data_IF_554002653384
#
_entry.id   IF_554002653384
#
_cell.length_a   1.000
_cell.length_b   1.000
_cell.length_c   1.000
_cell.angle_alpha   90.00
_cell.angle_beta   90.00
_cell.angle_gamma   90.00
#
_symmetry.space_group_name_H-M   'P 1'
#
loop_
_entity.id
_entity.type
_entity.pdbx_description
1 polymer ?
#
# COMPACT_ATOMS: atom_id res chain seq x y z
N UNK A 1 -68.60 -31.30 -25.03
CA UNK A 1 -67.59 -32.00 -23.25
C UNK A 1 -66.60 -31.24 -23.93
N UNK A 2 -66.07 -30.19 -22.98
CA UNK A 2 -64.93 -30.08 -22.38
C UNK A 2 -63.56 -30.12 -23.70
N UNK A 3 -63.28 -29.01 -23.79
CA UNK A 3 -61.98 -28.57 -24.10
C UNK A 3 -61.80 -27.07 -24.00
N UNK A 4 -61.36 -26.86 -22.74
CA UNK A 4 -61.23 -25.72 -22.09
C UNK A 4 -60.62 -25.52 -20.77
N UNK A 5 -60.05 -26.38 -20.02
CA UNK A 5 -60.15 -25.94 -18.67
C UNK A 5 -58.23 -26.38 -18.11
N UNK A 6 -57.48 -26.63 -19.04
CA UNK A 6 -56.15 -26.83 -18.75
C UNK A 6 -54.78 -26.01 -18.91
N UNK A 7 -55.33 -25.12 -20.04
CA UNK A 7 -54.82 -23.52 -20.45
C UNK A 7 -54.49 -22.11 -19.50
N UNK A 8 -55.89 -22.26 -18.69
CA UNK A 8 -56.21 -21.57 -17.67
C UNK A 8 -55.47 -21.38 -16.52
N UNK A 9 -55.57 -22.80 -16.01
CA UNK A 9 -54.77 -23.28 -15.10
C UNK A 9 -53.04 -23.07 -14.99
N UNK A 10 -52.50 -23.34 -16.06
CA UNK A 10 -51.34 -23.62 -16.44
C UNK A 10 -50.73 -22.07 -16.31
N UNK A 11 -51.65 -20.99 -16.55
CA UNK A 11 -51.12 -19.33 -16.74
C UNK A 11 -51.72 -18.29 -15.15
N UNK A 12 -52.64 -19.49 -14.76
CA UNK A 12 -52.60 -19.02 -13.22
C UNK A 12 -51.12 -19.38 -12.27
N UNK A 13 -50.96 -20.54 -12.65
CA UNK A 13 -50.49 -21.23 -11.89
C UNK A 13 -48.63 -20.84 -11.78
N UNK A 14 -48.67 -19.78 -13.38
CA UNK A 14 -46.93 -19.49 -13.67
C UNK A 14 -46.68 -18.16 -13.22
N UNK A 15 -48.33 -17.47 -13.03
CA UNK A 15 -48.50 -16.32 -12.69
C UNK A 15 -48.28 -16.36 -10.90
N UNK A 16 -48.89 -16.93 -10.49
CA UNK A 16 -48.02 -17.42 -8.82
C UNK A 16 -47.08 -17.58 -8.73
N UNK A 17 -46.47 -18.53 -9.63
CA UNK A 17 -44.82 -18.69 -9.36
C UNK A 17 -44.07 -17.34 -9.89
N UNK A 18 -44.57 -16.69 -10.79
CA UNK A 18 -43.77 -15.18 -10.90
C UNK A 18 -44.04 -14.40 -9.59
N UNK A 19 -45.19 -14.25 -9.10
CA UNK A 19 -45.43 -13.56 -8.13
C UNK A 19 -44.77 -13.59 -6.79
N UNK A 20 -44.74 -15.16 -6.48
CA UNK A 20 -43.45 -15.64 -5.64
C UNK A 20 -42.57 -15.37 -5.67
N UNK A 21 -41.39 -15.64 -7.21
CA UNK A 21 -40.46 -15.09 -7.44
C UNK A 21 -40.11 -13.48 -6.95
N UNK A 22 -41.19 -13.01 -7.67
CA UNK A 22 -41.47 -11.51 -7.44
C UNK A 22 -41.19 -11.30 -6.46
N UNK A 23 -41.92 -11.62 -5.11
CA UNK A 23 -41.61 -11.45 -3.47
C UNK A 23 -40.29 -12.25 -2.99
N UNK A 24 -40.05 -12.89 -3.26
CA UNK A 24 -38.32 -13.67 -2.75
C UNK A 24 -37.60 -12.67 -3.65
N UNK A 25 -37.60 -12.25 -4.76
CA UNK A 25 -36.36 -10.98 -5.17
C UNK A 25 -36.91 -9.35 -4.40
N UNK A 26 -37.56 -9.19 -4.06
CA UNK A 26 -38.22 -7.71 -3.25
C UNK A 26 -37.44 -8.12 -2.07
N UNK A 27 -37.63 -9.46 -1.36
CA UNK A 27 -37.02 -9.12 -0.23
C UNK A 27 -35.24 -9.63 -0.10
N UNK A 28 -34.90 -10.02 -1.55
CA UNK A 28 -33.44 -10.29 -1.21
C UNK A 28 -33.43 -8.40 -1.64
N UNK A 29 -34.01 -7.88 -2.32
CA UNK A 29 -33.42 -6.35 -2.53
C UNK A 29 -33.69 -5.80 -1.70
N UNK A 30 -34.27 -5.82 -0.48
CA UNK A 30 -34.85 -5.07 0.56
C UNK A 30 -33.61 -6.05 1.50
N UNK A 31 -33.55 -6.79 1.82
CA UNK A 31 -32.01 -7.47 2.93
C UNK A 31 -30.92 -6.23 1.98
N UNK A 32 -30.72 -6.62 0.70
CA UNK A 32 -29.11 -6.03 0.35
C UNK A 32 -29.15 -4.37 0.08
N UNK A 33 -30.54 -4.14 0.28
CA UNK A 33 -30.21 -2.24 0.67
C UNK A 33 -30.14 -1.97 2.26
N UNK A 34 -30.41 -2.69 2.99
CA UNK A 34 -29.90 -2.80 4.56
C UNK A 34 -29.12 -3.39 4.61
N UNK A 35 -27.94 -4.17 3.70
CA UNK A 35 -26.87 -4.48 4.25
C UNK A 35 -25.71 -3.44 3.51
N UNK A 36 -26.20 -2.77 2.76
CA UNK A 36 -25.63 -1.50 1.90
C UNK A 36 -25.56 -0.39 2.76
N UNK A 37 -26.70 -0.33 3.52
CA UNK A 37 -26.63 1.42 4.05
C UNK A 37 -26.01 1.22 5.16
N UNK A 38 -25.70 -0.16 6.30
CA UNK A 38 -24.95 -0.32 7.14
C UNK A 38 -23.59 -1.04 6.96
N UNK A 39 -23.03 -0.93 5.60
CA UNK A 39 -21.82 -0.85 5.37
C UNK A 39 -21.09 0.04 5.20
N UNK A 40 -19.43 0.52 6.24
CA UNK A 40 -18.99 2.21 5.27
C UNK A 40 -17.73 1.84 4.19
N UNK A 41 -18.13 2.53 3.52
CA UNK A 41 -16.99 2.20 2.00
C UNK A 41 -16.38 3.08 2.16
N UNK A 42 -15.20 3.16 2.30
CA UNK A 42 -13.54 3.42 2.32
C UNK A 42 -12.86 3.01 0.98
N UNK A 43 -12.74 4.54 0.79
CA UNK A 43 -12.23 4.68 -0.67
C UNK A 43 -9.97 4.95 -0.23
N UNK A 44 -9.53 4.16 -0.66
CA UNK A 44 -7.55 4.32 -0.24
C UNK A 44 -7.54 5.57 -1.65
N UNK A 45 -7.38 6.62 -1.36
CA UNK A 45 -6.15 7.45 -2.38
C UNK A 45 -5.01 7.72 -2.00
N UNK A 46 -4.39 8.18 -3.15
CA UNK A 46 -2.62 8.48 -3.07
C UNK A 46 -1.67 8.32 -3.52
N UNK A 47 -0.91 8.94 -4.02
CA UNK A 47 0.20 8.77 -5.26
C UNK A 47 0.55 7.04 -5.32
N UNK A 48 1.25 6.58 -6.34
CA UNK A 48 2.25 5.49 -6.38
C UNK A 48 2.57 4.98 -5.14
N UNK A 49 3.36 3.89 -4.72
CA UNK A 49 4.31 3.60 -3.88
C UNK A 49 3.93 4.58 -2.15
N UNK A 50 2.39 5.07 -1.76
CA UNK A 50 2.40 5.71 -0.51
C UNK A 50 2.13 4.75 0.35
N UNK A 51 1.89 3.40 0.34
CA UNK A 51 1.38 2.52 1.34
C UNK A 51 -0.13 1.77 1.02
N UNK A 52 -1.45 2.20 0.30
CA UNK A 52 -2.38 2.03 0.06
C UNK A 52 -2.81 0.32 0.10
N UNK A 53 -2.21 -0.39 -0.59
CA UNK A 53 -2.23 -2.15 -0.79
C UNK A 53 -1.47 -2.50 0.94
N UNK A 54 -0.89 -2.12 1.39
CA UNK A 54 -0.14 -2.54 2.66
C UNK A 54 -1.39 -2.14 3.47
N UNK A 55 -2.23 -0.99 3.34
CA UNK A 55 -3.25 -0.65 4.51
C UNK A 55 -4.44 -1.68 4.77
N UNK A 56 -4.49 -2.44 3.03
CA UNK A 56 -5.03 -3.19 3.12
C UNK A 56 -4.88 -4.88 3.24
N UNK A 57 -3.43 -4.91 3.17
CA UNK A 57 -2.54 -6.18 3.56
C UNK A 57 -3.32 -6.28 4.95
N UNK A 58 -2.94 -5.04 6.06
CA UNK A 58 -3.09 -4.73 7.06
C UNK A 58 -4.77 -5.65 7.44
N UNK A 59 -5.89 -4.91 7.31
CA UNK A 59 -6.94 -5.38 7.60
C UNK A 59 -7.21 -6.62 6.65
N UNK A 60 -6.59 -7.08 5.95
CA UNK A 60 -6.82 -9.02 5.91
C UNK A 60 -5.64 -9.54 7.45
N UNK A 61 -4.90 -8.89 7.54
CA UNK A 61 -4.18 -9.33 9.21
C UNK A 61 -5.06 -9.57 9.73
N UNK A 62 -5.81 -8.14 10.33
CA UNK A 62 -6.49 -7.99 11.31
C UNK A 62 -7.90 -8.35 11.65
N UNK A 63 -8.71 -8.74 10.34
CA UNK A 63 -9.62 -8.78 10.31
C UNK A 63 -10.33 -9.74 9.52
N UNK A 64 -9.52 -10.39 8.40
CA UNK A 64 -9.58 -11.67 7.60
C UNK A 64 -9.05 -12.82 7.86
N UNK A 65 -8.42 -13.31 8.83
CA UNK A 65 -8.16 -14.59 9.30
C UNK A 65 -6.61 -14.21 8.58
N UNK A 66 -6.10 -13.42 8.22
CA UNK A 66 -4.62 -13.10 7.42
C UNK A 66 -4.55 -13.48 5.92
N UNK A 67 -3.12 -14.32 5.88
CA UNK A 67 -2.85 -14.82 4.48
C UNK A 67 -3.04 -16.38 4.94
N UNK A 68 -4.17 -16.95 5.70
CA UNK A 68 -3.98 -18.42 6.28
C UNK A 68 -5.69 -18.63 5.53
N UNK A 69 -5.50 -20.10 4.68
CA UNK A 69 -6.21 -19.99 3.78
C UNK A 69 -8.53 -20.29 4.24
N UNK A 70 -9.10 -19.84 3.72
CA UNK A 70 -9.97 -20.35 3.41
C UNK A 70 -10.76 -21.05 2.36
N UNK A 71 -10.21 -21.57 1.72
CA UNK A 71 -10.91 -22.47 0.89
C UNK A 71 -10.56 -24.01 0.71
N UNK A 72 -11.59 -25.06 2.23
CA UNK A 72 -11.56 -26.55 1.96
C UNK A 72 -12.29 -26.45 0.88
N UNK A 73 -11.90 -27.36 0.14
CA UNK A 73 -12.93 -28.17 -0.59
C UNK A 73 -11.55 -29.35 -0.88
N UNK A 74 -12.05 -30.51 -0.44
CA UNK A 74 -11.87 -32.02 -0.18
C UNK A 74 -10.42 -32.37 -0.15
N UNK A 75 -9.80 -32.71 0.87
CA UNK A 75 -9.11 -33.47 1.23
C UNK A 75 -7.53 -32.71 0.98
N UNK A 76 -7.11 -32.17 1.84
CA UNK A 76 -4.88 -31.35 1.81
C UNK A 76 -6.15 -29.94 1.99
N UNK A 77 -6.41 -29.62 3.38
CA UNK A 77 -5.37 -28.07 3.65
C UNK A 77 -4.21 -27.68 3.94
N UNK A 78 -3.75 -26.65 2.71
CA UNK A 78 -2.99 -26.75 3.01
C UNK A 78 -2.91 -24.59 2.71
N UNK A 79 -2.32 -24.23 4.14
CA UNK A 79 -2.12 -22.99 4.41
C UNK A 79 -0.97 -22.33 3.81
N UNK A 80 -0.59 -22.67 2.55
CA UNK A 80 0.87 -22.45 1.81
C UNK A 80 0.22 -22.11 0.41
N UNK A 81 -0.23 -21.91 -0.06
CA UNK A 81 -1.33 -21.25 -1.34
C UNK A 81 -0.51 -20.14 -1.68
N UNK A 82 -1.39 -18.92 -0.77
CA UNK A 82 -1.25 -17.91 -1.46
C UNK A 82 0.20 -17.50 -0.30
N UNK A 83 0.41 -17.88 0.48
CA UNK A 83 2.14 -17.68 1.03
C UNK A 83 3.02 -17.65 -0.21
N UNK A 84 2.78 -19.20 -0.66
CA UNK A 84 4.11 -19.47 -2.10
C UNK A 84 3.87 -18.82 -3.24
N UNK A 85 2.23 -18.10 -3.72
CA UNK A 85 2.08 -17.40 -4.61
C UNK A 85 3.15 -16.10 -4.52
N UNK A 86 3.24 -15.59 -3.16
CA UNK A 86 3.72 -14.63 -2.86
C UNK A 86 5.30 -14.34 -2.70
N UNK A 87 6.36 -15.88 -3.32
CA UNK A 87 8.02 -16.10 -2.82
C UNK A 87 7.83 -15.73 -3.99
N UNK A 88 7.09 -15.59 -5.49
CA UNK A 88 7.67 -15.15 -6.44
C UNK A 88 7.79 -13.93 -6.55
N UNK A 89 6.84 -13.11 -5.77
CA UNK A 89 6.79 -11.57 -5.80
C UNK A 89 8.17 -11.54 -5.20
N UNK A 90 8.43 -11.99 -4.03
CA UNK A 90 9.33 -11.15 -2.63
C UNK A 90 10.62 -11.63 -3.69
N UNK A 91 11.26 -12.53 -4.37
CA UNK A 91 12.11 -12.81 -5.32
C UNK A 91 12.74 -12.28 -5.86
N UNK A 92 11.52 -11.76 -7.03
CA UNK A 92 11.46 -10.58 -7.81
C UNK A 92 11.65 -9.56 -7.14
N UNK A 93 11.34 -8.60 -5.98
CA UNK A 93 11.49 -7.95 -4.84
C UNK A 93 13.30 -7.78 -4.88
N UNK A 94 14.01 -8.68 -4.56
CA UNK A 94 14.94 -9.15 -4.25
C UNK A 94 16.01 -8.66 -5.45
N UNK A 95 15.80 -9.11 -6.04
CA UNK A 95 16.39 -8.91 -7.74
C UNK A 95 16.42 -8.04 -8.54
N UNK A 96 14.90 -6.95 -8.67
CA UNK A 96 14.85 -5.95 -8.95
C UNK A 96 15.92 -5.12 -8.28
N UNK A 97 15.68 -4.79 -6.82
CA UNK A 97 16.72 -4.70 -5.75
C UNK A 97 17.82 -4.72 -6.30
N UNK A 98 18.23 -5.78 -6.13
CA UNK A 98 20.45 -6.05 -6.81
C UNK A 98 20.21 -5.21 -8.03
N UNK A 99 19.60 -5.51 -8.67
CA UNK A 99 20.04 -4.86 -10.35
C UNK A 99 19.93 -3.55 -10.50
N UNK A 100 19.01 -2.91 -9.61
CA UNK A 100 19.13 -1.78 -9.40
C UNK A 100 19.96 -0.95 -9.22
N UNK A 101 20.23 -1.16 -7.95
CA UNK A 101 21.50 -0.94 -7.01
C UNK A 101 23.36 -0.98 -8.21
N UNK A 102 23.10 -1.94 -8.63
CA UNK A 102 24.30 -2.20 -9.36
C UNK A 102 24.41 -1.38 -10.83
N UNK A 103 23.01 -1.20 -10.88
CA UNK A 103 22.93 -0.41 -12.85
C UNK A 103 23.10 0.88 -12.12
N UNK A 104 22.69 1.46 -11.18
CA UNK A 104 23.08 2.81 -10.98
C UNK A 104 24.57 3.25 -10.54
N UNK A 105 25.09 2.50 -10.23
CA UNK A 105 26.68 2.89 -9.59
C UNK A 105 27.15 3.97 -10.79
N UNK A 106 27.42 3.70 -11.73
CA UNK A 106 27.80 4.34 -12.74
C UNK A 106 27.21 5.34 -13.29
N UNK A 107 25.72 5.32 -13.23
CA UNK A 107 24.89 6.45 -13.58
C UNK A 107 24.35 7.88 -12.42
N UNK A 108 24.94 7.39 -11.18
CA UNK A 108 25.39 8.21 -10.25
C UNK A 108 26.53 9.13 -10.30
N UNK A 109 26.78 10.60 -10.23
CA UNK A 109 27.87 11.76 -9.97
C UNK A 109 27.99 12.50 -8.81
N UNK A 110 29.55 12.17 -8.28
CA UNK A 110 29.97 11.45 -8.68
C UNK A 110 29.96 9.78 -9.00
N UNK A 111 30.36 8.93 -10.05
CA UNK A 111 29.93 7.66 -9.98
C UNK A 111 30.69 6.51 -9.09
N UNK A 112 30.33 5.91 -8.58
CA UNK A 112 30.71 4.88 -7.74
C UNK A 112 31.19 3.24 -7.59
N UNK A 113 32.47 3.12 -7.64
CA UNK A 113 32.79 2.02 -8.08
C UNK A 113 33.12 0.95 -6.51
N UNK A 114 32.98 -0.33 -7.09
CA UNK A 114 33.16 -1.27 -6.13
C UNK A 114 34.13 -1.40 -4.88
N UNK A 115 33.90 -1.68 -4.07
CA UNK A 115 35.55 -1.93 -3.24
C UNK A 115 36.47 -3.14 -3.89
N UNK A 116 35.64 -4.43 -3.99
CA UNK A 116 36.34 -5.44 -4.45
C UNK A 116 36.16 -5.40 -6.05
N UNK A 117 37.10 -5.61 -6.54
CA UNK A 117 37.14 -5.86 -7.80
C UNK A 117 36.85 -7.24 -8.50
N UNK A 118 36.84 -7.97 -7.62
CA UNK A 118 36.15 -9.69 -7.57
C UNK A 118 34.79 -9.51 -7.87
N UNK A 119 34.72 -8.45 -6.81
CA UNK A 119 32.72 -8.51 -7.20
C UNK A 119 32.06 -7.90 -8.48
N UNK A 120 33.26 -7.50 -9.47
CA UNK A 120 33.09 -7.15 -10.97
C UNK A 120 32.03 -8.74 -11.81
N UNK A 121 32.66 -9.40 -11.53
CA UNK A 121 32.11 -10.71 -12.30
C UNK A 121 30.47 -10.99 -11.82
N UNK A 122 30.16 -10.53 -10.19
CA UNK A 122 29.11 -10.67 -9.48
C UNK A 122 27.68 -9.39 -10.15
N UNK A 123 28.34 -8.92 -10.36
CA UNK A 123 27.91 -7.55 -10.72
C UNK A 123 27.14 -7.84 -12.76
N UNK A 124 28.68 -7.85 -13.23
CA UNK A 124 27.85 -8.50 -14.41
C UNK A 124 26.95 -9.36 -14.86
N UNK A 125 26.94 -10.41 -14.24
CA UNK A 125 25.60 -11.65 -13.24
C UNK A 125 24.27 -11.13 -13.16
N UNK A 126 24.25 -10.38 -12.21
CA UNK A 126 23.09 -9.07 -11.66
C UNK A 126 22.99 -8.25 -13.06
N UNK A 127 23.46 -7.74 -13.89
CA UNK A 127 22.82 -6.99 -14.83
C UNK A 127 22.57 -7.79 -16.26
N UNK A 128 23.60 -8.54 -16.66
CA UNK A 128 23.01 -9.39 -17.77
C UNK A 128 22.17 -10.89 -18.00
N UNK A 129 22.49 -11.31 -16.71
CA UNK A 129 21.81 -12.67 -16.48
C UNK A 129 20.56 -12.28 -15.42
N UNK A 130 20.71 -12.16 -14.41
CA UNK A 130 19.60 -12.06 -13.47
C UNK A 130 18.68 -11.04 -13.84
N UNK A 131 19.29 -9.72 -14.78
CA UNK A 131 18.17 -9.15 -15.08
C UNK A 131 16.81 -9.32 -16.23
N UNK A 132 17.40 -10.46 -16.57
CA UNK A 132 15.99 -11.28 -17.76
C UNK A 132 14.99 -11.60 -17.14
N UNK A 133 13.74 -10.89 -18.08
CA UNK A 133 12.08 -11.64 -17.57
C UNK A 133 12.34 -12.72 -17.22
N UNK A 134 12.85 -13.48 -18.05
CA UNK A 134 12.29 -15.23 -17.71
C UNK A 134 13.11 -15.90 -16.82
N UNK A 135 13.94 -14.88 -16.19
CA UNK A 135 14.99 -15.48 -14.89
C UNK A 135 14.48 -16.54 -14.13
N UNK A 136 14.77 -17.11 -14.26
CA UNK A 136 14.37 -18.40 -13.09
C UNK A 136 15.14 -18.11 -11.36
N UNK A 137 14.81 -18.58 -10.51
CA UNK A 137 15.22 -18.16 -9.18
C UNK A 137 15.49 -19.79 -8.45
N UNK A 138 16.66 -20.47 -9.00
CA UNK A 138 17.14 -21.83 -8.39
C UNK A 138 17.22 -21.80 -7.06
N UNK A 139 15.98 -22.68 -6.55
CA UNK A 139 16.46 -22.71 -5.09
C UNK A 139 17.90 -23.66 -4.58
N UNK A 140 18.42 -23.17 -3.30
CA UNK A 140 19.79 -23.80 -2.38
C UNK A 140 19.60 -25.26 -2.19
N UNK A 141 20.04 -26.06 -3.43
CA UNK A 141 20.55 -27.44 -2.66
C UNK A 141 19.63 -28.22 -3.32
N UNK A 142 19.02 -28.49 -4.33
CA UNK A 142 18.75 -29.45 -6.08
C UNK A 142 19.86 -30.25 -6.05
N UNK A 143 20.29 -31.39 -5.54
CA UNK A 143 21.24 -31.87 -6.43
C UNK A 143 20.85 -32.95 -6.89
N UNK A 144 20.99 -32.61 -7.97
CA UNK A 144 21.30 -33.65 -9.18
C UNK A 144 22.58 -33.28 -10.55
N UNK A 145 23.59 -33.59 -9.58
CA UNK A 145 24.64 -33.64 -11.19
C UNK A 145 24.92 -31.94 -11.79
N UNK A 146 24.90 -30.46 -10.78
CA UNK A 146 26.19 -29.65 -11.76
C UNK A 146 25.79 -28.69 -10.66
N UNK A 147 27.14 -27.67 -10.97
CA UNK A 147 27.51 -27.11 -9.87
C UNK A 147 27.12 -25.75 -9.70
N UNK A 148 26.47 -25.83 -10.56
CA UNK A 148 25.66 -23.81 -10.87
C UNK A 148 24.71 -23.66 -10.13
N UNK A 149 23.96 -24.37 -8.95
CA UNK A 149 22.53 -23.82 -8.57
C UNK A 149 22.73 -22.67 -7.19
N UNK A 150 24.03 -22.28 -6.82
CA UNK A 150 23.87 -21.23 -5.95
C UNK A 150 24.29 -19.55 -6.27
N UNK A 151 24.51 -19.79 -7.75
CA UNK A 151 24.89 -18.51 -8.14
C UNK A 151 24.01 -17.04 -7.58
N UNK A 152 22.65 -16.59 -7.77
CA UNK A 152 21.96 -15.74 -7.52
C UNK A 152 22.20 -14.92 -5.99
N UNK A 153 21.50 -15.67 -4.94
CA UNK A 153 21.84 -15.60 -3.73
C UNK A 153 22.98 -15.08 -3.29
N UNK A 154 24.19 -16.33 -3.52
CA UNK A 154 25.10 -16.40 -3.13
C UNK A 154 25.81 -14.42 -3.52
N UNK A 155 25.75 -14.34 -5.15
CA UNK A 155 26.17 -13.24 -5.36
C UNK A 155 25.39 -11.97 -4.75
N UNK A 156 24.32 -12.55 -4.62
CA UNK A 156 23.10 -10.94 -3.56
C UNK A 156 23.89 -10.74 -2.66
N UNK A 157 23.93 -11.66 -1.86
CA UNK A 157 24.68 -11.77 -0.65
C UNK A 157 25.83 -11.13 -0.42
N UNK A 158 26.63 -11.49 -1.53
CA UNK A 158 28.68 -10.94 -1.48
C UNK A 158 28.17 -9.63 -1.89
N UNK A 159 27.59 -9.14 -3.22
CA UNK A 159 27.15 -7.77 -3.69
C UNK A 159 26.92 -7.07 -2.41
N UNK A 160 25.89 -7.06 -1.49
CA UNK A 160 25.46 -6.49 -0.63
C UNK A 160 26.18 -6.22 0.41
N UNK A 161 27.11 -6.81 0.45
CA UNK A 161 28.11 -6.52 1.58
C UNK A 161 29.30 -5.98 0.90
N UNK A 162 29.39 -5.53 -0.45
CA UNK A 162 30.28 -4.44 -0.90
C UNK A 162 30.01 -3.42 -0.28
N UNK A 163 31.17 -2.73 -0.27
CA UNK A 163 30.89 -1.20 0.48
C UNK A 163 30.45 -0.29 -0.96
N UNK A 164 31.03 -0.71 -1.86
CA UNK A 164 30.45 0.24 -3.32
C UNK A 164 29.29 0.17 -3.45
N UNK A 165 28.60 -1.13 -3.37
CA UNK A 165 26.80 -1.42 -3.39
C UNK A 165 26.19 -0.30 -1.85
N UNK A 166 26.61 -0.56 -0.91
CA UNK A 166 26.05 0.17 0.30
C UNK A 166 26.56 1.36 -0.39
N UNK A 167 27.19 2.33 -0.90
CA UNK A 167 27.15 3.73 -1.11
C UNK A 167 26.39 4.04 -1.93
N UNK A 168 26.11 3.03 -3.17
CA UNK A 168 25.32 3.48 -4.06
C UNK A 168 23.72 3.15 -3.60
N UNK A 169 23.50 2.37 -2.08
CA UNK A 169 22.32 2.09 -1.80
C UNK A 169 22.50 3.92 -0.55
N UNK A 170 22.50 4.32 -0.27
CA UNK A 170 22.81 5.28 0.47
C UNK A 170 22.22 6.23 -0.16
N UNK A 171 22.72 6.37 -1.74
CA UNK A 171 22.19 7.62 -2.60
C UNK A 171 21.11 7.12 -3.57
N UNK A 172 20.39 6.22 -3.10
CA UNK A 172 19.24 5.79 -3.53
C UNK A 172 18.13 7.12 -4.17
N UNK A 173 18.11 7.59 -3.23
CA UNK A 173 16.98 9.23 -3.60
C UNK A 173 17.45 9.64 -5.21
N UNK A 174 18.80 9.44 -6.20
CA UNK A 174 19.20 9.84 -6.71
C UNK A 174 19.31 8.87 -8.18
N UNK A 175 18.09 8.11 -8.02
CA UNK A 175 17.79 6.83 -9.14
C UNK A 175 16.28 6.49 -8.17
N UNK A 176 15.49 5.36 -9.19
CA UNK A 176 14.67 4.87 -8.48
C UNK A 176 14.88 3.50 -8.23
N UNK A 177 14.54 3.34 -6.84
CA UNK A 177 14.62 2.41 -5.86
C UNK A 177 13.20 1.92 -5.30
N UNK A 178 12.99 0.37 -4.89
CA UNK A 178 11.82 -0.21 -3.84
C UNK A 178 12.24 -0.22 -2.47
N UNK A 179 11.15 0.69 -1.65
CA UNK A 179 11.75 0.96 -0.36
C UNK A 179 12.16 -0.17 0.29
N UNK A 180 11.40 -1.29 0.23
CA UNK A 180 11.73 -3.17 0.57
C UNK A 180 13.37 -3.45 0.04
N UNK A 181 13.81 -2.55 -0.36
CA UNK A 181 15.26 -3.23 -0.88
C UNK A 181 16.40 -3.71 -0.17
N UNK A 182 16.42 -3.00 0.95
CA UNK A 182 17.58 -2.92 2.16
C UNK A 182 16.69 -4.42 3.27
N UNK A 183 15.25 -4.50 3.12
CA UNK A 183 14.66 -5.47 4.06
C UNK A 183 15.00 -7.13 3.55
N UNK A 184 14.66 -6.74 2.24
CA UNK A 184 14.68 -8.34 1.49
C UNK A 184 16.45 -8.45 1.12
N UNK A 185 17.55 -7.74 0.92
CA UNK A 185 18.70 -7.70 1.17
C UNK A 185 19.75 -7.82 1.89
N UNK A 186 18.88 -7.80 3.48
CA UNK A 186 19.78 -8.19 4.78
C UNK A 186 19.12 -9.90 4.76
N UNK A 187 17.99 -10.25 4.16
CA UNK A 187 17.56 -11.43 4.52
C UNK A 187 17.66 -12.46 3.34
N UNK A 188 18.70 -12.20 2.23
CA UNK A 188 19.01 -12.63 1.05
C UNK A 188 19.20 -14.10 1.45
N UNK A 189 20.16 -14.78 2.60
CA UNK A 189 20.41 -16.16 2.78
C UNK A 189 19.27 -16.83 3.23
N UNK A 190 18.21 -16.30 4.04
CA UNK A 190 16.60 -16.79 4.54
C UNK A 190 15.89 -17.61 3.16
N UNK A 191 15.97 -16.30 2.06
CA UNK A 191 15.25 -16.47 0.74
C UNK A 191 15.71 -17.31 -0.13
N UNK A 192 16.86 -17.46 -0.13
CA UNK A 192 17.20 -18.70 -1.08
C UNK A 192 17.04 -19.86 -0.66
N UNK A 193 16.80 -20.33 0.66
CA UNK A 193 16.13 -21.82 1.29
C UNK A 193 15.28 -22.41 0.66
N UNK A 194 15.36 -24.14 0.76
CA UNK A 194 14.20 -24.31 -0.13
C UNK A 194 13.10 -24.36 0.39
N UNK A 195 12.67 -24.65 1.60
CA UNK A 195 11.79 -24.57 2.41
C UNK A 195 10.99 -22.99 3.21
N UNK A 196 11.50 -21.93 2.50
CA UNK A 196 11.46 -20.50 2.73
C UNK A 196 9.73 -20.73 2.69
N UNK A 197 9.47 -19.76 3.76
CA UNK A 197 7.96 -19.68 3.86
C UNK A 197 7.72 -17.81 4.29
N UNK A 198 7.33 -17.37 3.60
CA UNK A 198 7.30 -16.07 3.65
C UNK A 198 6.04 -15.52 5.60
N UNK A 199 6.79 -14.69 6.15
CA UNK A 199 6.40 -13.89 7.62
C UNK A 199 5.40 -13.42 6.47
N UNK A 200 4.33 -12.89 7.79
CA UNK A 200 3.66 -11.42 7.16
C UNK A 200 4.07 -9.90 7.05
N UNK A 201 5.60 -10.20 7.67
CA UNK A 201 6.21 -9.01 7.18
C UNK A 201 6.66 -8.99 6.07
N UNK A 202 7.14 -9.99 5.53
CA UNK A 202 7.68 -10.36 4.16
C UNK A 202 6.42 -9.55 3.46
N UNK A 203 5.32 -9.87 3.68
CA UNK A 203 4.09 -10.14 2.76
C UNK A 203 3.96 -8.73 2.69
N UNK A 204 3.83 -7.95 4.01
CA UNK A 204 3.86 -6.55 4.13
C UNK A 204 4.42 -6.14 3.29
N UNK A 205 5.90 -5.95 3.51
CA UNK A 205 6.81 -5.49 2.93
C UNK A 205 7.07 -5.76 1.34
N UNK A 206 6.62 -6.71 0.74
CA UNK A 206 6.55 -6.97 -0.34
C UNK A 206 5.43 -6.45 -1.26
N UNK A 207 6.33 -5.80 -2.44
CA UNK A 207 6.11 -4.66 -3.01
C UNK A 207 4.98 -5.59 -4.69
N UNK A 208 3.96 -5.29 -4.93
CA UNK A 208 3.44 -5.48 -5.87
C UNK A 208 2.82 -4.38 -6.59
N UNK A 209 2.92 -3.98 -8.23
CA UNK A 209 2.56 -2.63 -8.49
C UNK A 209 0.96 -3.22 -8.89
N UNK A 210 -0.01 -2.22 -7.99
CA UNK A 210 -1.50 -2.51 -8.11
C UNK A 210 -2.17 -1.73 -9.20
N UNK A 211 -2.46 -2.67 -10.57
CA UNK A 211 -3.35 -1.76 -11.51
C UNK A 211 -4.28 -2.40 -11.22
N UNK A 212 -5.42 -1.50 -11.39
CA UNK A 212 -7.02 -1.80 -11.67
C UNK A 212 -7.42 -0.93 -9.74
N UNK A 213 -8.65 -1.73 -9.57
CA UNK A 213 -9.98 -1.64 -8.59
C UNK A 213 -9.62 -2.71 -8.16
N UNK A 214 -9.14 -3.05 -6.61
CA UNK A 214 -9.18 -4.04 -5.47
C UNK A 214 -10.36 -3.99 -4.28
N UNK A 215 -11.30 -4.87 -4.07
CA UNK A 215 -12.18 -5.09 -3.40
C UNK A 215 -12.05 -5.52 -1.73
N UNK A 216 -12.34 -4.93 -0.75
CA UNK A 216 -11.84 -6.40 0.38
C UNK A 216 -13.14 -5.85 1.49
N UNK A 217 -13.36 -6.77 1.70
CA UNK A 217 -14.98 -6.78 2.51
C UNK A 217 -14.54 -7.11 4.17
N UNK A 218 -14.49 -6.68 5.08
CA UNK A 218 -14.62 -7.26 6.42
C UNK A 218 -15.42 -6.34 7.90
N UNK A 219 -15.31 -7.20 8.94
CA UNK A 219 -16.19 -7.13 9.48
C UNK A 219 -15.52 -6.56 10.85
N UNK A 220 -15.67 -5.46 11.93
CA UNK A 220 -15.12 -5.18 13.30
C UNK A 220 -16.71 -4.84 13.92
N UNK A 221 -16.51 -5.34 15.53
CA UNK A 221 -17.77 -5.73 15.91
C UNK A 221 -18.98 -4.89 15.40
N UNK A 222 -19.00 -6.48 14.53
CA UNK A 222 -20.73 -6.03 13.78
C UNK A 222 -20.78 -5.33 13.08
N UNK A 223 -19.61 -3.84 12.87
CA UNK A 223 -19.65 -2.94 11.71
C UNK A 223 -19.22 -3.05 10.53
N UNK A 224 -19.78 -3.38 9.27
CA UNK A 224 -19.07 -4.21 7.97
C UNK A 224 -18.45 -2.76 7.12
N UNK A 225 -17.14 -3.06 6.90
CA UNK A 225 -16.53 -2.26 5.82
C UNK A 225 -16.14 -2.62 4.78
N UNK A 226 -16.28 -1.85 3.75
CA UNK A 226 -15.74 -2.20 2.25
C UNK A 226 -14.78 -1.49 1.51
N UNK A 227 -13.76 -2.09 1.40
CA UNK A 227 -12.18 -1.08 1.22
C UNK A 227 -12.12 -1.31 0.12
N UNK A 228 -11.94 0.15 -1.04
CA UNK A 228 -11.26 -0.30 -2.57
C UNK A 228 -10.20 0.50 -2.09
N UNK A 229 -8.69 -0.48 -2.70
CA UNK A 229 -7.82 -0.41 -3.24
C UNK A 229 -7.26 0.34 -4.54
N UNK A 230 -7.04 1.32 -4.88
CA UNK A 230 -6.93 1.85 -6.75
C UNK A 230 -5.16 2.15 -6.74
N UNK A 231 -5.10 1.85 -7.91
CA UNK A 231 -3.70 2.33 -8.43
C UNK A 231 -3.28 3.47 -7.88
N UNK A 232 -2.47 4.07 -7.76
CA UNK A 232 -1.95 5.23 -7.14
C UNK A 232 -1.58 6.12 -8.30
N UNK A 233 -0.49 4.89 -9.40
CA UNK A 233 0.48 5.81 -10.93
C UNK A 233 -0.80 6.77 -11.44
N UNK A 234 -0.08 7.96 -11.89
CA UNK A 234 -0.91 8.70 -12.72
C UNK A 234 -2.42 8.52 -14.22
N UNK A 235 -1.20 6.88 -14.91
CA UNK A 235 -2.22 6.26 -15.86
C UNK A 235 -3.54 6.16 -15.10
N UNK A 236 -3.10 5.25 -13.89
CA UNK A 236 -4.80 4.59 -13.38
C UNK A 236 -5.53 5.72 -12.10
N UNK A 237 -5.35 6.78 -12.08
CA UNK A 237 -6.25 7.64 -11.59
C UNK A 237 -7.02 7.95 -12.23
N UNK A 238 -7.41 7.55 -13.79
CA UNK A 238 -8.68 7.96 -14.70
C UNK A 238 -9.67 7.02 -13.93
N UNK A 239 -9.28 5.62 -13.30
CA UNK A 239 -10.57 4.77 -13.28
C UNK A 239 -11.06 5.10 -11.60
N UNK A 240 -10.79 6.22 -11.11
CA UNK A 240 -10.43 6.50 -9.60
C UNK A 240 -12.57 6.87 -9.74
N UNK A 241 -12.81 7.48 -10.57
CA UNK A 241 -14.63 8.02 -10.46
C UNK A 241 -15.27 6.80 -10.33
N UNK A 242 -15.21 5.54 -10.94
CA UNK A 242 -15.53 4.54 -10.82
C UNK A 242 -15.89 3.90 -9.33
N UNK A 243 -15.30 4.74 -8.55
CA UNK A 243 -14.91 4.13 -7.06
C UNK A 243 -16.16 5.22 -6.37
N UNK A 244 -16.27 6.50 -6.73
CA UNK A 244 -16.92 7.75 -5.94
C UNK A 244 -18.06 7.37 -5.56
N UNK A 245 -18.89 6.52 -5.99
CA UNK A 245 -20.41 6.62 -5.45
C UNK A 245 -20.47 5.68 -4.23
N UNK A 246 -21.28 6.67 -3.34
CA UNK A 246 -21.50 6.26 -1.93
C UNK A 246 -20.32 5.76 -0.97
N UNK A 247 -19.18 6.71 -1.43
CA UNK A 247 -18.24 6.34 -0.34
C UNK A 247 -18.18 7.09 0.87
N UNK A 248 -18.54 6.61 1.82
CA UNK A 248 -17.98 7.01 3.80
C UNK A 248 -17.32 7.98 4.00
N UNK A 249 -15.85 7.85 3.16
CA UNK A 249 -15.04 8.30 3.74
C UNK A 249 -13.43 8.09 2.69
N UNK A 250 -12.79 9.19 2.61
CA UNK A 250 -11.58 9.20 1.95
C UNK A 250 -10.64 8.94 2.99
N UNK A 251 -9.85 7.82 2.52
CA UNK A 251 -8.48 7.47 3.47
C UNK A 251 -7.12 7.68 2.18
N UNK A 252 -6.72 9.23 2.45
CA UNK A 252 -5.68 9.66 1.82
C UNK A 252 -4.31 9.26 2.38
N UNK A 253 -3.33 8.48 1.37
CA UNK A 253 -2.30 7.84 2.07
C UNK A 253 -1.06 8.23 1.47
N UNK A 254 0.02 9.33 2.39
CA UNK A 254 0.70 10.03 1.96
C UNK A 254 2.20 9.59 2.05
N UNK A 255 3.24 9.19 1.58
CA UNK A 255 4.55 9.07 1.66
C UNK A 255 5.86 10.01 2.29
N UNK A 256 5.33 10.85 3.44
CA UNK A 256 6.41 11.78 4.06
C UNK A 256 7.42 11.45 3.76
N UNK A 257 8.47 9.87 3.96
CA UNK A 257 10.08 9.89 4.05
C UNK A 257 10.13 10.51 2.79
N UNK A 258 9.65 10.05 1.28
CA UNK A 258 9.58 10.76 0.01
C UNK A 258 9.66 11.97 -0.43
N UNK A 259 10.62 12.99 0.84
CA UNK A 259 10.55 14.52 0.60
C UNK A 259 11.53 14.42 -0.25
N UNK A 260 12.85 13.61 -0.36
CA UNK A 260 13.82 14.02 -0.94
C UNK A 260 13.71 13.05 -2.73
N UNK A 261 12.67 12.76 -3.14
CA UNK A 261 12.87 11.60 -4.33
C UNK A 261 11.67 12.36 -5.60
N UNK A 262 11.95 11.54 -6.48
CA UNK A 262 11.12 12.33 -7.78
C UNK A 262 9.90 11.21 -8.57
N UNK A 263 9.16 11.38 -8.98
CA UNK A 263 8.29 10.17 -9.56
C UNK A 263 9.00 9.14 -10.49
N UNK A 264 8.55 8.52 -10.40
CA UNK A 264 8.90 7.23 -11.85
C UNK A 264 8.21 7.68 -13.07
N UNK A 265 7.08 8.06 -13.31
CA UNK A 265 6.68 8.52 -14.35
C UNK A 265 7.22 9.92 -15.16
N UNK A 266 8.02 11.03 -13.90
CA UNK A 266 8.23 12.30 -13.90
C UNK A 266 9.71 12.38 -13.54
N UNK A 267 10.37 12.43 -13.69
CA UNK A 267 11.97 12.71 -13.06
C UNK A 267 11.95 14.63 -12.50
N UNK A 268 11.28 14.98 -12.76
CA UNK A 268 10.95 16.60 -12.65
C UNK A 268 10.23 16.79 -11.06
N UNK A 269 9.46 15.80 -10.94
CA UNK A 269 8.14 16.36 -9.80
C UNK A 269 8.58 15.80 -8.90
N UNK A 270 8.82 16.37 -7.70
CA UNK A 270 9.05 15.96 -6.39
C UNK A 270 8.05 14.98 -6.40
N UNK A 271 8.09 13.68 -5.39
CA UNK A 271 7.10 12.50 -4.55
C UNK A 271 6.02 13.53 -3.27
N UNK A 272 6.31 14.27 -2.96
CA UNK A 272 5.74 15.23 -1.86
C UNK A 272 4.96 15.85 -2.49
N UNK A 273 5.80 17.07 -3.26
CA UNK A 273 4.30 17.98 -4.01
C UNK A 273 3.73 17.18 -4.73
N UNK A 274 3.66 15.92 -5.54
CA UNK A 274 2.98 15.45 -6.21
C UNK A 274 1.61 15.31 -5.40
N UNK A 275 2.02 14.66 -3.87
CA UNK A 275 0.94 14.24 -3.22
C UNK A 275 0.36 14.76 -2.42
N UNK A 276 0.65 16.79 -2.78
CA UNK A 276 0.00 17.82 -1.99
C UNK A 276 -1.38 18.46 -2.85
N UNK A 277 -0.48 18.29 -4.12
CA UNK A 277 -1.55 18.32 -5.40
C UNK A 277 -2.47 17.66 -5.29
N UNK A 278 -2.62 16.42 -5.55
CA UNK A 278 -3.24 15.24 -5.70
C UNK A 278 -4.29 15.85 -4.60
N UNK A 279 -3.82 15.39 -3.16
CA UNK A 279 -4.62 15.85 -1.91
C UNK A 279 -6.10 17.26 -2.48
N UNK A 280 -4.50 18.06 -3.03
CA UNK A 280 -5.49 19.31 -3.37
C UNK A 280 -6.88 19.10 -4.27
N UNK A 281 -6.45 18.33 -5.64
CA UNK A 281 -7.55 17.68 -6.41
C UNK A 281 -8.79 17.22 -6.22
N UNK A 282 -8.22 16.17 -4.97
CA UNK A 282 -9.13 15.15 -4.24
C UNK A 282 -9.70 16.46 -3.48
N UNK A 283 -9.47 17.04 -2.67
CA UNK A 283 -10.16 17.96 -1.98
C UNK A 283 -11.21 19.31 -2.44
N UNK A 284 -11.12 19.20 -3.54
CA UNK A 284 -11.43 20.38 -4.26
C UNK A 284 -12.14 19.63 -5.36
N UNK A 285 -12.58 18.42 -5.47
CA UNK A 285 -13.33 17.65 -6.38
C UNK A 285 -14.98 17.87 -6.12
N UNK A 286 -15.29 18.26 -6.83
CA UNK A 286 -16.86 18.14 -7.41
C UNK A 286 -17.50 17.01 -6.66
N UNK A 287 -17.16 15.74 -7.49
CA UNK A 287 -17.81 14.35 -6.38
C UNK A 287 -17.29 14.05 -5.52
N UNK A 288 -16.50 14.86 -4.79
CA UNK A 288 -16.15 14.52 -3.28
C UNK A 288 -15.98 15.60 -2.67
N UNK A 289 -16.97 16.77 -2.39
CA UNK A 289 -16.71 18.22 -1.75
C UNK A 289 -17.63 17.91 -0.58
N UNK A 290 -18.49 16.69 0.16
CA UNK A 290 -18.94 16.55 1.52
C UNK A 290 -18.42 15.16 1.92
N UNK A 291 -17.32 14.39 1.41
CA UNK A 291 -16.51 13.58 1.79
C UNK A 291 -15.42 13.88 2.70
N UNK A 292 -15.35 13.27 3.97
CA UNK A 292 -14.51 13.44 4.88
C UNK A 292 -12.82 12.84 4.44
N UNK A 293 -11.69 13.67 4.70
CA UNK A 293 -10.65 12.55 3.93
C UNK A 293 -9.77 12.80 5.79
N UNK A 294 -9.51 11.17 5.72
CA UNK A 294 -8.87 10.48 6.84
C UNK A 294 -7.27 10.41 6.13
N UNK A 295 -6.44 11.44 6.65
CA UNK A 295 -4.87 12.14 6.10
C UNK A 295 -4.47 10.73 6.77
N UNK A 296 -2.99 9.77 6.50
CA UNK A 296 -2.32 8.69 6.94
C UNK A 296 -0.89 9.38 6.10
N UNK A 297 -0.33 10.13 7.04
CA UNK A 297 1.03 10.25 6.79
C UNK A 297 2.07 8.88 7.10
N UNK A 298 1.75 8.57 6.12
CA UNK A 298 2.83 6.87 5.97
C UNK A 298 3.79 6.57 5.97
N UNK A 299 4.98 5.73 6.27
CA UNK A 299 5.94 5.46 6.48
C UNK A 299 7.08 6.45 7.13
N UNK A 300 6.17 6.93 8.53
CA UNK A 300 6.96 7.08 9.26
C UNK A 300 8.80 6.73 10.29
N UNK A 301 8.52 5.38 9.68
CA UNK A 301 9.97 4.85 10.23
C UNK A 301 10.74 5.33 9.57
N UNK A 302 10.45 5.02 7.93
CA UNK A 302 11.46 5.44 6.72
C UNK A 302 11.93 6.94 7.10
N UNK A 303 10.89 8.10 7.48
CA UNK A 303 11.23 9.32 7.95
C UNK A 303 12.26 9.37 9.06
N UNK A 304 11.32 8.87 9.99
CA UNK A 304 12.70 8.87 11.21
C UNK A 304 14.00 8.28 11.10
N UNK A 305 14.12 7.54 10.18
CA UNK A 305 15.45 7.23 9.80
C UNK A 305 16.30 8.01 9.03
N UNK A 306 15.58 8.56 7.92
CA UNK A 306 16.41 9.80 7.03
C UNK A 306 16.81 10.88 7.38
N UNK A 307 15.43 11.79 8.56
CA UNK A 307 16.17 12.85 9.37
C UNK A 307 16.88 12.55 10.64
N UNK A 308 16.90 11.52 11.05
CA UNK A 308 18.35 10.95 11.97
C UNK A 308 19.35 10.84 11.02
N UNK A 309 19.43 10.11 10.33
CA UNK A 309 20.98 10.29 9.12
C UNK A 309 21.29 11.05 8.83
N UNK A 310 20.50 12.69 8.90
CA UNK A 310 21.19 13.78 8.54
C UNK A 310 22.11 14.26 7.33
N UNK A 311 21.48 13.31 6.25
CA UNK A 311 22.54 12.69 5.26
C UNK A 311 21.45 13.86 3.89
N UNK A 312 20.62 13.85 3.82
CA UNK A 312 19.45 14.51 3.17
C UNK A 312 18.48 15.27 3.96
N UNK A 313 18.72 16.99 3.73
CA UNK A 313 17.85 17.74 4.94
C UNK A 313 17.07 17.76 4.20
N UNK A 314 15.92 18.35 5.13
CA UNK A 314 14.43 18.81 4.33
C UNK A 314 14.40 19.86 3.99
N UNK A 315 14.89 20.76 4.25
CA UNK A 315 15.08 22.36 4.14
C UNK A 315 15.70 22.22 2.25
N UNK A 316 16.34 21.38 2.11
CA UNK A 316 17.25 21.22 0.32
C UNK A 316 16.09 21.27 -0.29
N UNK A 317 15.07 20.83 0.21
CA UNK A 317 13.49 19.99 -0.57
C UNK A 317 12.48 21.18 -0.46
N UNK A 318 12.06 21.37 1.01
CA UNK A 318 10.81 22.39 1.38
C UNK A 318 11.94 23.69 2.30
N UNK A 319 12.40 24.80 1.32
CA UNK A 319 12.96 25.51 2.48
C UNK A 319 12.35 26.36 3.25
N UNK A 320 10.82 26.47 3.55
CA UNK A 320 10.32 26.44 4.57
C UNK A 320 10.35 25.99 5.85
N UNK A 321 10.64 24.73 5.51
CA UNK A 321 11.27 23.75 6.98
C UNK A 321 12.48 24.54 7.39
N UNK A 322 13.23 25.30 7.11
CA UNK A 322 14.49 25.56 7.50
C UNK A 322 13.78 26.33 9.08
N UNK A 323 12.98 26.99 8.96
CA UNK A 323 12.09 28.60 9.98
C UNK A 323 11.18 27.66 10.38
N UNK A 324 10.47 25.95 9.98
CA UNK A 324 9.47 25.86 10.72
C UNK A 324 9.62 25.19 12.31
N UNK A 325 8.79 25.67 13.38
CA UNK A 325 8.51 25.11 14.21
C UNK A 325 7.27 24.59 14.78
N UNK A 326 7.94 23.34 15.76
CA UNK A 326 6.70 22.73 15.86
C UNK A 326 5.73 23.63 16.86
N UNK A 327 4.29 23.71 17.27
CA UNK A 327 3.53 24.09 18.39
C UNK A 327 4.49 22.93 19.59
N UNK A 328 4.69 24.22 20.68
CA UNK A 328 5.14 24.12 21.80
C UNK A 328 4.10 22.75 22.55
N UNK A 329 2.75 22.97 23.06
CA UNK A 329 2.38 22.00 23.30
C UNK A 329 2.14 20.60 22.41
N UNK A 330 2.62 20.42 21.12
CA UNK A 330 3.40 18.83 20.48
C UNK A 330 4.45 18.80 21.02
N UNK A 331 5.29 19.54 21.32
CA UNK A 331 6.65 19.07 21.86
C UNK A 331 7.51 18.44 23.03
N UNK A 332 5.53 18.97 24.47
CA UNK A 332 5.50 18.34 24.88
C UNK A 332 4.62 16.99 24.89
N UNK A 333 3.59 16.94 24.60
CA UNK A 333 2.94 15.56 23.85
C UNK A 333 4.10 14.60 23.69
N UNK A 334 4.89 14.80 22.62
CA UNK A 334 6.01 14.02 22.10
C UNK A 334 7.44 14.09 22.94
N UNK A 335 7.96 14.86 24.32
CA UNK A 335 9.08 14.44 24.65
C UNK A 335 9.58 13.76 24.93
N UNK A 336 9.13 12.54 24.98
CA UNK A 336 9.81 11.11 24.32
C UNK A 336 10.77 10.79 23.29
N UNK A 337 10.57 11.37 22.08
CA UNK A 337 10.42 11.54 20.99
C UNK A 337 11.82 12.50 20.60
N UNK A 338 12.96 12.22 19.92
CA UNK A 338 13.35 12.71 18.91
C UNK A 338 12.84 14.38 18.59
N UNK A 339 13.54 15.24 19.14
CA UNK A 339 12.75 16.64 18.76
C UNK A 339 12.75 17.00 17.52
N UNK A 340 14.18 16.14 16.41
CA UNK A 340 13.98 17.23 14.94
C UNK A 340 12.56 15.57 14.44
N UNK A 341 12.66 15.01 14.85
CA UNK A 341 11.77 13.58 13.90
C UNK A 341 10.21 14.45 14.12
N UNK A 342 9.80 14.84 15.65
CA UNK A 342 8.76 15.61 15.47
C UNK A 342 8.30 16.96 15.01
N UNK A 343 9.43 17.52 15.08
CA UNK A 343 9.40 18.62 14.30
C UNK A 343 9.27 18.71 12.61
N UNK A 344 9.74 17.40 11.58
CA UNK A 344 10.11 16.60 10.53
C UNK A 344 7.79 16.38 10.39
N UNK A 345 7.85 15.46 11.61
CA UNK A 345 6.61 14.81 11.43
C UNK A 345 5.74 16.02 11.46
N UNK A 346 5.89 16.96 12.00
CA UNK A 346 4.75 18.06 12.38
C UNK A 346 4.46 18.94 11.26
N UNK A 347 6.09 19.25 10.60
CA UNK A 347 6.32 20.12 9.19
C UNK A 347 5.37 19.10 7.95
N UNK A 348 5.49 17.98 7.77
CA UNK A 348 4.74 17.23 6.52
C UNK A 348 3.01 17.41 7.01
N UNK A 349 3.10 17.23 8.32
CA UNK A 349 1.03 17.54 8.59
C UNK A 349 0.59 18.69 8.41
N UNK A 350 0.89 19.66 8.78
CA UNK A 350 0.79 21.17 8.78
C UNK A 350 0.98 21.87 7.06
N UNK A 351 1.98 21.04 6.06
CA UNK A 351 1.80 20.94 4.86
C UNK A 351 0.53 20.41 4.46
N UNK A 352 0.12 19.46 4.60
CA UNK A 352 -1.36 18.50 3.89
C UNK A 352 -2.34 19.67 4.40
N UNK A 353 -1.94 19.85 5.94
CA UNK A 353 -3.33 20.27 6.80
C UNK A 353 -3.70 21.96 5.79
N UNK A 354 -2.63 22.74 5.69
CA UNK A 354 -2.87 23.62 4.47
C UNK A 354 -3.62 23.45 3.15
N UNK A 355 -3.08 22.60 2.59
CA UNK A 355 -3.81 22.13 1.19
C UNK A 355 -5.53 22.03 1.56
N UNK A 356 -5.84 21.36 2.62
CA UNK A 356 -7.16 21.67 3.15
C UNK A 356 -7.87 22.56 4.01
N UNK A 357 -7.17 23.53 4.20
CA UNK A 357 -7.78 24.34 5.18
C UNK A 357 -9.17 25.08 4.46
N UNK A 358 -8.97 25.12 3.37
CA UNK A 358 -10.17 25.89 2.52
C UNK A 358 -11.58 25.37 2.21
N UNK A 359 -12.49 24.89 2.86
CA UNK A 359 -13.58 24.24 2.56
C UNK A 359 -14.24 24.61 1.45
N UNK A 360 -14.30 25.77 0.51
CA UNK A 360 -15.06 26.05 -0.06
C UNK A 360 -16.50 26.08 0.51
N UNK A 361 -16.64 25.94 1.48
CA UNK A 361 -18.39 26.13 2.27
C UNK A 361 -18.72 24.41 2.32
N UNK A 362 -17.96 23.86 2.26
CA UNK A 362 -18.51 22.12 2.37
C UNK A 362 -18.21 21.90 3.73
N UNK A 363 -19.26 20.97 4.27
CA UNK A 363 -18.95 20.65 5.37
C UNK A 363 -18.44 18.87 5.49
N UNK A 364 -17.06 19.17 5.20
CA UNK A 364 -16.47 18.04 5.63
C UNK A 364 -14.69 18.39 6.26
N UNK A 365 -14.57 17.22 6.69
CA UNK A 365 -13.01 17.93 7.03
C UNK A 365 -11.23 16.35 7.05
N UNK A 366 -10.38 17.34 7.75
CA UNK A 366 -9.55 16.19 7.09
C UNK A 366 -8.86 16.02 8.75
N UNK A 367 -8.93 14.39 9.00
CA UNK A 367 -7.97 13.92 9.94
C UNK A 367 -7.01 13.00 10.38
N UNK A 368 -5.86 14.21 10.32
CA UNK A 368 -4.37 13.70 10.16
C UNK A 368 -3.81 12.67 11.04
N UNK A 369 -3.41 11.55 10.49
CA UNK A 369 -2.53 10.21 11.72
C UNK A 369 -1.16 9.77 11.05
N UNK A 370 -0.51 9.91 12.12
CA UNK A 370 0.60 9.50 11.42
C UNK A 370 0.93 7.84 12.33
N UNK A 371 0.98 7.11 10.75
CA UNK A 371 0.90 5.70 10.25
C UNK A 371 2.20 5.05 9.71
N UNK A 372 2.60 3.98 10.33
CA UNK A 372 3.49 2.70 9.83
C UNK A 372 2.72 1.76 8.79
N UNK A 373 2.57 1.62 7.99
CA UNK A 373 1.55 0.36 7.08
C UNK A 373 2.17 -0.63 7.27
N UNK A 374 3.64 -0.46 7.63
CA UNK A 374 4.04 -2.00 7.63
C UNK A 374 4.24 -2.54 9.13
N UNK A 375 3.84 -2.01 10.36
CA UNK A 375 3.86 -1.73 11.71
C UNK A 375 2.22 -2.32 11.72
N UNK A 376 1.48 -4.07 12.48
CA UNK A 376 0.45 -4.01 12.34
C UNK A 376 -0.45 -3.37 13.92
N UNK A 377 0.53 -3.25 14.98
CA UNK A 377 -0.36 -2.41 15.89
C UNK A 377 -0.45 -0.81 15.89
N UNK A 378 0.76 -0.21 15.29
CA UNK A 378 0.61 1.29 14.67
C UNK A 378 -1.15 1.00 13.97
N UNK A 379 -0.90 0.22 13.08
CA UNK A 379 -2.48 0.32 12.22
C UNK A 379 -4.12 -0.15 12.92
N UNK A 380 -3.13 -0.94 13.68
CA UNK A 380 -4.42 -1.69 15.14
C UNK A 380 -5.00 -0.28 15.33
N UNK A 381 -4.22 0.71 16.20
CA UNK A 381 -4.47 1.95 16.86
C UNK A 381 -5.12 2.62 16.41
N UNK A 382 -4.47 3.19 15.15
CA UNK A 382 -5.02 4.11 14.19
C UNK A 382 -6.30 4.00 13.27
N UNK A 383 -6.75 2.59 13.21
CA UNK A 383 -8.24 2.49 12.77
C UNK A 383 -9.02 2.63 13.88
N UNK A 384 -8.85 1.79 14.85
CA UNK A 384 -9.49 2.69 15.93
C UNK A 384 -9.69 3.33 16.25
N UNK A 385 -9.30 4.46 15.91
CA UNK A 385 -9.62 5.81 16.69
C UNK A 385 -10.24 6.49 15.14
N UNK A 386 -9.98 5.69 13.87
CA UNK A 386 -10.49 6.17 12.50
C UNK A 386 -12.09 5.60 12.72
N UNK A 387 -12.38 4.82 13.26
CA UNK A 387 -13.51 4.46 13.64
C UNK A 387 -14.47 5.26 13.91
N UNK A 388 -14.66 5.74 14.99
CA UNK A 388 -15.25 6.27 15.81
C UNK A 388 -15.04 7.73 14.65
N UNK A 389 -14.61 8.10 14.18
CA UNK A 389 -14.81 9.30 13.09
C UNK A 389 -15.69 9.06 11.86
N UNK A 390 -15.53 7.64 11.42
CA UNK A 390 -16.23 6.98 10.26
C UNK A 390 -17.89 6.66 10.75
N UNK A 391 -18.27 6.26 12.14
CA UNK A 391 -19.21 6.17 12.61
C UNK A 391 -20.12 7.24 12.61
N UNK A 392 -19.55 8.21 12.86
CA UNK A 392 -20.06 9.81 13.13
C UNK A 392 -20.06 10.38 11.77
N UNK A 393 -19.47 10.20 10.63
CA UNK A 393 -19.57 10.55 9.39
C UNK A 393 -20.63 9.82 8.55
N UNK A 394 -20.98 8.73 8.87
CA UNK A 394 -21.65 7.82 8.57
C UNK A 394 -23.44 8.29 9.19
N UNK A 395 -23.72 8.22 10.36
CA UNK A 395 -24.83 8.94 10.66
C UNK A 395 -24.98 10.14 9.97
N UNK A 396 -24.11 11.16 10.03
CA UNK A 396 -23.93 12.62 9.67
C UNK A 396 -24.93 12.42 8.24
N UNK A 397 -24.62 11.23 7.19
CA UNK A 397 -24.44 11.15 6.01
C UNK A 397 -26.31 10.57 5.60
N UNK A 398 -26.74 10.07 6.89
CA UNK A 398 -27.87 9.73 6.58
C UNK A 398 -28.83 10.59 7.62
N UNK A 399 -28.48 11.31 7.68
CA UNK A 399 -29.57 12.59 8.64
C UNK A 399 -30.03 11.93 9.76
N UNK A 400 -29.34 10.85 10.83
CA UNK A 400 -29.38 10.77 11.71
C UNK A 400 -28.40 11.68 13.32
N UNK A 401 -28.01 12.59 12.66
CA UNK A 401 -27.23 13.20 13.61
C UNK A 401 -27.60 14.80 13.72
#
# INVERSE_FOLDING_TARGET
MVVGCCALNHVSEDAKNRDEANKQIEKLIEKEKKDFKSTHRLLLLGAGESGKSTIVKQMRILHINGFSEKYSFRFVTCPFREKREKIDDIKKNLRDAICSISGAMHALKPPVELERQENKKLRDYMLEDASKPDFDYPPVGVLYLSILFQEFYVYCAQLWRDKGIQETFERSNEFQLIDCAKYFLDKTEDLGKADYIPSEQDILRCRVLTSGIFETKFSVDKVNFHMFDVGGQREERRKWIQCFNDVTAIIFVAACSSYNMVLREDPSQNRVNESLELLGSIWSNRWLRNISVILFLNKQDLLTEKVLAGKSKIEVYFPHYATYQAPADTLAEYHHDNPEVVRARFFFRDEFLRVTANNNGGRHYCYPHLTCAVDTENIRRVFNDCRDIIQRMHLRQYELL
#
